data_IF_887125728596
#
_entry.id   IF_887125728596
#
_cell.length_a   1.000
_cell.length_b   1.000
_cell.length_c   1.000
_cell.angle_alpha   90.00
_cell.angle_beta   90.00
_cell.angle_gamma   90.00
#
_symmetry.space_group_name_H-M   'P 1'
#
loop_
_entity.id
_entity.type
_entity.pdbx_description
1 polymer ?
#
# COMPACT_ATOMS: atom_id res chain seq x y z
N UNK A 1 -4.90 -8.99 -13.72
CA UNK A 1 -6.18 -8.99 -14.74
C UNK A 1 -7.13 -8.27 -13.54
N UNK A 2 -7.53 -7.29 -14.26
CA UNK A 2 -8.72 -6.28 -13.38
C UNK A 2 -9.87 -6.79 -14.17
N UNK A 3 -10.73 -7.73 -14.05
CA UNK A 3 -11.78 -7.70 -14.88
C UNK A 3 -12.59 -7.00 -14.74
N UNK A 4 -12.73 -6.30 -16.19
CA UNK A 4 -13.70 -5.05 -16.79
C UNK A 4 -14.87 -5.76 -15.97
N UNK A 5 -15.17 -5.21 -14.50
CA UNK A 5 -17.20 -5.54 -14.56
C UNK A 5 -18.10 -3.93 -15.14
N UNK A 6 -18.74 -4.56 -15.70
CA UNK A 6 -19.76 -3.49 -16.48
C UNK A 6 -20.19 -2.61 -14.99
N UNK A 7 -20.30 -1.28 -15.44
CA UNK A 7 -20.39 -0.37 -14.70
C UNK A 7 -22.64 -0.88 -14.06
N UNK A 8 -21.95 -1.26 -12.87
CA UNK A 8 -23.53 -1.47 -12.44
C UNK A 8 -24.28 -0.05 -11.50
N UNK A 9 -25.18 -0.30 -11.55
CA UNK A 9 -26.04 1.15 -10.60
C UNK A 9 -25.74 0.77 -9.27
N UNK A 10 -25.57 1.62 -8.54
CA UNK A 10 -25.66 0.93 -6.57
C UNK A 10 -27.16 0.77 -6.28
N UNK A 11 -27.25 -0.51 -6.18
CA UNK A 11 -28.36 -0.88 -5.31
C UNK A 11 -28.37 -1.07 -4.00
N UNK A 12 -29.15 -0.61 -3.04
CA UNK A 12 -29.45 -1.03 -1.64
C UNK A 12 -29.83 -2.08 -1.66
N UNK A 13 -29.55 -3.62 -1.18
CA UNK A 13 -29.77 -4.81 -1.09
C UNK A 13 -30.37 -5.06 0.04
N UNK A 14 -31.54 -5.81 0.67
CA UNK A 14 -31.92 -6.24 1.54
C UNK A 14 -31.30 -7.26 2.17
N UNK A 15 -31.71 -8.16 2.96
CA UNK A 15 -31.50 -9.26 4.11
C UNK A 15 -32.25 -10.01 3.26
N UNK A 16 -33.72 -9.84 2.88
CA UNK A 16 -34.88 -10.66 2.16
C UNK A 16 -34.40 -11.10 0.59
N UNK A 17 -33.63 -10.02 0.22
CA UNK A 17 -33.43 -10.58 -1.13
C UNK A 17 -32.54 -11.70 -1.59
N UNK A 18 -31.12 -10.70 -0.63
CA UNK A 18 -30.22 -11.82 -0.92
C UNK A 18 -30.41 -13.34 -0.27
N UNK A 19 -31.47 -13.22 0.64
CA UNK A 19 -31.99 -15.10 1.18
C UNK A 19 -32.69 -15.49 0.06
N UNK A 20 -33.42 -14.64 -0.93
CA UNK A 20 -34.07 -15.06 -1.73
C UNK A 20 -33.45 -15.59 -3.25
N UNK A 21 -32.18 -15.58 -3.05
CA UNK A 21 -31.51 -15.54 -4.35
C UNK A 21 -31.39 -17.49 -4.27
N UNK A 22 -32.54 -17.82 -5.38
CA UNK A 22 -32.22 -19.40 -5.64
C UNK A 22 -31.37 -19.72 -6.55
N UNK A 23 -30.37 -20.60 -6.43
CA UNK A 23 -29.07 -21.20 -7.13
C UNK A 23 -29.84 -22.09 -7.67
N UNK A 24 -29.50 -22.31 -9.64
CA UNK A 24 -30.19 -23.37 -9.89
C UNK A 24 -28.61 -24.04 -10.94
N UNK A 25 -28.73 -24.79 -11.90
CA UNK A 25 -27.39 -25.51 -12.15
C UNK A 25 -26.61 -24.73 -12.81
N UNK A 26 -26.90 -24.20 -13.56
CA UNK A 26 -25.99 -22.95 -14.40
C UNK A 26 -24.91 -21.85 -12.90
N UNK A 27 -26.06 -21.22 -12.20
CA UNK A 27 -25.48 -20.40 -11.33
C UNK A 27 -24.99 -21.30 -9.93
N UNK A 28 -24.79 -22.69 -9.76
CA UNK A 28 -24.19 -23.15 -8.50
C UNK A 28 -22.74 -23.09 -7.97
N UNK A 29 -21.94 -22.78 -9.40
CA UNK A 29 -21.08 -22.82 -9.57
C UNK A 29 -20.56 -21.07 -8.08
N UNK A 30 -21.71 -19.83 -8.41
CA UNK A 30 -21.75 -18.98 -7.75
C UNK A 30 -21.87 -18.80 -6.29
N UNK A 31 -21.99 -20.12 -5.58
CA UNK A 31 -22.73 -20.50 -4.35
C UNK A 31 -21.62 -19.67 -3.40
N UNK A 32 -20.41 -19.82 -3.17
CA UNK A 32 -19.40 -19.54 -2.17
C UNK A 32 -19.37 -18.45 -2.45
N UNK A 33 -19.12 -17.37 -3.63
CA UNK A 33 -19.23 -15.90 -4.18
C UNK A 33 -20.44 -15.60 -3.12
N UNK A 34 -21.37 -15.92 -2.93
CA UNK A 34 -22.86 -15.15 -2.71
C UNK A 34 -22.83 -15.41 -1.35
N UNK A 35 -22.63 -16.44 -0.81
CA UNK A 35 -22.44 -16.76 0.82
C UNK A 35 -21.42 -15.78 1.50
N UNK A 36 -20.66 -15.06 0.81
CA UNK A 36 -19.63 -14.41 1.13
C UNK A 36 -20.17 -12.82 0.78
N UNK A 37 -20.54 -12.66 -0.09
CA UNK A 37 -21.48 -11.30 -0.76
C UNK A 37 -22.49 -11.01 0.56
N UNK A 38 -23.39 -12.28 0.98
CA UNK A 38 -24.37 -11.96 2.46
C UNK A 38 -23.44 -11.66 3.65
N UNK A 39 -22.04 -12.14 3.87
CA UNK A 39 -21.78 -12.15 4.64
C UNK A 39 -21.14 -10.37 5.10
N UNK A 40 -20.79 -9.55 3.63
CA UNK A 40 -20.08 -8.80 3.46
C UNK A 40 -21.23 -7.47 3.77
N UNK A 41 -22.14 -7.93 2.51
CA UNK A 41 -23.68 -6.82 2.67
C UNK A 41 -24.40 -6.21 3.72
N UNK A 42 -24.36 -7.94 4.30
CA UNK A 42 -25.36 -8.12 5.61
C UNK A 42 -25.02 -7.35 6.65
N UNK A 43 -23.33 -6.87 6.76
CA UNK A 43 -22.51 -6.99 8.16
C UNK A 43 -22.19 -8.04 9.29
N UNK A 44 -22.48 -9.04 8.79
CA UNK A 44 -22.94 -10.31 9.43
C UNK A 44 -22.14 -10.18 10.40
N UNK A 45 -22.06 -10.05 11.71
CA UNK A 45 -21.10 -11.24 12.57
C UNK A 45 -21.39 -12.00 13.09
N UNK A 46 -21.08 -13.40 12.69
CA UNK A 46 -21.83 -14.73 13.46
C UNK A 46 -21.41 -14.79 14.51
N UNK A 47 -22.56 -15.51 15.42
CA UNK A 47 -22.80 -14.80 16.84
C UNK A 47 -22.24 -16.79 16.96
N UNK A 48 -21.44 -16.37 17.62
CA UNK A 48 -20.71 -18.24 18.35
C UNK A 48 -21.76 -18.98 19.24
N UNK A 49 -22.51 -18.24 19.53
CA UNK A 49 -23.42 -18.72 20.45
C UNK A 49 -24.15 -20.05 20.27
N UNK A 50 -24.78 -19.93 19.36
CA UNK A 50 -25.91 -20.64 18.50
C UNK A 50 -25.20 -21.52 17.83
N UNK A 51 -24.01 -21.70 17.12
CA UNK A 51 -23.80 -23.19 16.54
C UNK A 51 -24.19 -23.70 15.19
N UNK A 52 -25.00 -22.30 14.80
CA UNK A 52 -26.19 -23.15 13.38
C UNK A 52 -25.42 -22.76 12.43
N UNK A 53 -24.61 -21.26 11.90
CA UNK A 53 -24.47 -20.84 11.05
C UNK A 53 -23.09 -21.21 10.93
N UNK A 54 -22.47 -21.82 9.59
CA UNK A 54 -21.08 -21.96 9.20
C UNK A 54 -20.08 -21.17 9.28
N UNK A 55 -19.45 -20.48 10.21
CA UNK A 55 -18.59 -19.20 10.21
C UNK A 55 -17.48 -19.61 8.87
N UNK A 56 -17.60 -19.08 8.05
CA UNK A 56 -16.48 -18.72 6.91
C UNK A 56 -15.62 -17.55 7.49
N UNK A 57 -14.31 -17.77 7.56
CA UNK A 57 -13.00 -17.22 8.48
C UNK A 57 -11.95 -16.99 7.11
N UNK A 58 -12.58 -15.42 6.65
CA UNK A 58 -11.15 -15.25 5.80
C UNK A 58 -10.07 -14.61 6.30
N UNK A 59 -9.42 -15.09 6.23
CA UNK A 59 -7.69 -14.79 6.22
C UNK A 59 -6.91 -13.93 4.90
N UNK A 60 -6.88 -12.81 4.72
CA UNK A 60 -6.19 -11.67 4.72
C UNK A 60 -4.87 -11.69 4.78
N UNK A 61 -3.91 -11.52 3.61
CA UNK A 61 -2.25 -11.31 3.69
C UNK A 61 -2.88 -9.62 4.13
N UNK A 62 -2.64 -9.23 5.08
CA UNK A 62 -2.85 -7.74 5.54
C UNK A 62 -1.93 -6.96 4.92
N UNK A 63 -0.84 -7.50 4.92
CA UNK A 63 0.50 -6.60 4.34
C UNK A 63 -0.01 -6.38 2.86
N UNK A 64 0.23 -7.36 2.05
CA UNK A 64 -0.27 -7.54 0.80
C UNK A 64 -1.81 -6.39 0.41
N UNK A 65 -2.65 -6.35 1.28
CA UNK A 65 -3.76 -5.61 1.32
C UNK A 65 -3.10 -4.32 1.39
N UNK A 66 -2.64 -3.78 2.60
CA UNK A 66 -1.61 -2.56 2.82
C UNK A 66 -1.01 -1.68 1.61
N UNK A 67 -0.26 -2.24 1.02
CA UNK A 67 0.74 -2.67 -0.09
C UNK A 67 -0.42 -1.92 -1.14
N UNK A 68 -1.35 -2.96 -2.13
CA UNK A 68 -2.51 -2.49 -2.83
C UNK A 68 -2.75 -1.16 -2.64
N UNK A 69 -3.77 -0.78 -1.40
CA UNK A 69 -4.30 0.03 -0.82
C UNK A 69 -3.25 1.25 -1.26
N UNK A 70 -2.19 1.34 -0.55
CA UNK A 70 -1.63 2.84 -0.41
C UNK A 70 -1.08 2.98 -2.14
N UNK A 71 -0.85 1.75 -3.00
CA UNK A 71 -0.30 2.10 -4.50
C UNK A 71 -1.59 2.39 -5.40
N UNK A 72 -2.71 1.84 -4.86
CA UNK A 72 -4.10 2.77 -5.60
C UNK A 72 -4.36 4.12 -5.00
N UNK A 73 -4.39 4.89 -3.90
CA UNK A 73 -4.33 5.61 -3.09
C UNK A 73 -3.26 6.78 -3.69
N UNK A 74 -2.25 6.44 -3.50
CA UNK A 74 -1.11 7.45 -4.77
C UNK A 74 -1.45 7.82 -6.61
N UNK A 75 -1.86 6.60 -7.11
CA UNK A 75 -2.16 6.54 -7.98
C UNK A 75 -3.43 7.28 -8.23
N UNK A 76 -4.06 7.66 -7.71
CA UNK A 76 -5.33 8.69 -8.02
C UNK A 76 -4.98 9.53 -7.77
N UNK A 77 -3.79 10.02 -6.38
CA UNK A 77 -3.65 11.52 -6.37
C UNK A 77 -2.62 11.82 -7.41
N UNK A 78 -1.85 11.18 -8.55
CA UNK A 78 -1.05 11.41 -9.13
C UNK A 78 -1.29 11.46 -10.52
N UNK A 79 -2.92 11.00 -10.56
CA UNK A 79 -3.27 10.89 -12.26
C UNK A 79 -3.32 12.32 -12.30
N UNK A 80 -2.48 12.25 -13.60
CA UNK A 80 -2.74 13.72 -14.24
C UNK A 80 -1.33 14.64 -14.28
N UNK A 81 -0.48 14.01 -13.20
CA UNK A 81 1.07 14.70 -12.85
C UNK A 81 1.45 14.43 -13.94
N UNK A 82 3.24 14.94 -13.75
CA UNK A 82 4.35 14.24 -14.47
C UNK A 82 5.15 13.80 -13.83
N UNK A 83 4.17 12.71 -12.94
CA UNK A 83 4.79 11.53 -11.79
C UNK A 83 3.78 9.90 -12.39
N UNK A 84 4.61 9.32 -12.87
CA UNK A 84 4.34 7.60 -12.73
C UNK A 84 4.72 7.08 -11.42
N UNK A 85 3.54 6.00 -11.21
CA UNK A 85 3.79 5.27 -10.47
C UNK A 85 3.54 4.06 -10.63
N UNK A 86 4.53 3.47 -10.18
CA UNK A 86 4.86 1.57 -10.24
C UNK A 86 4.94 0.76 -9.24
N UNK A 87 3.79 -0.33 -9.03
CA UNK A 87 3.93 -1.27 -7.80
C UNK A 87 4.85 -2.32 -8.36
N UNK A 88 5.44 -2.80 -7.24
CA UNK A 88 6.29 -4.11 -7.51
C UNK A 88 7.16 -3.73 -8.37
N UNK A 89 8.45 -2.84 -8.72
CA UNK A 89 8.73 -2.53 -10.06
C UNK A 89 10.07 -3.35 -9.30
N UNK A 90 11.03 -4.34 -10.56
CA UNK A 90 11.76 -5.59 -9.97
C UNK A 90 12.70 -4.83 -10.77
N UNK A 91 13.57 -5.27 -9.95
CA UNK A 91 15.14 -4.67 -10.71
C UNK A 91 16.00 -6.15 -9.93
N UNK A 92 17.11 -6.79 -11.24
CA UNK A 92 18.40 -7.94 -10.41
C UNK A 92 19.23 -7.50 -9.50
N UNK A 93 19.14 -8.29 -8.33
CA UNK A 93 20.09 -7.75 -6.86
C UNK A 93 21.23 -9.01 -7.63
N UNK A 94 21.28 -9.74 -7.67
CA UNK A 94 22.31 -10.77 -8.06
C UNK A 94 21.47 -12.20 -8.44
N UNK A 95 21.99 -12.64 -9.43
CA UNK A 95 22.05 -14.02 -10.01
C UNK A 95 20.23 -13.53 -10.23
N UNK A 96 19.62 -14.63 -10.04
CA UNK A 96 17.90 -15.11 -10.27
C UNK A 96 17.29 -14.06 -8.51
N UNK A 97 17.72 -13.35 -8.06
CA UNK A 97 17.37 -12.91 -7.12
C UNK A 97 17.33 -11.49 -7.11
N UNK A 98 15.68 -10.83 -7.10
CA UNK A 98 15.31 -9.51 -7.25
C UNK A 98 14.97 -8.78 -6.01
N UNK A 99 15.36 -7.40 -6.52
CA UNK A 99 14.86 -6.52 -5.12
C UNK A 99 13.14 -5.90 -5.87
N UNK A 100 12.48 -5.41 -4.89
CA UNK A 100 11.19 -4.90 -5.52
C UNK A 100 10.17 -4.25 -4.13
N UNK A 101 10.75 -3.08 -4.70
CA UNK A 101 10.11 -2.18 -3.64
C UNK A 101 8.55 -1.97 -3.37
N UNK A 102 7.76 -1.56 -2.67
CA UNK A 102 6.38 -1.55 -2.93
C UNK A 102 5.88 -0.74 -4.16
N UNK A 103 6.11 0.37 -3.58
CA UNK A 103 5.52 1.48 -4.63
C UNK A 103 6.85 2.31 -5.09
N UNK A 104 6.93 2.77 -6.26
CA UNK A 104 8.38 3.49 -6.95
C UNK A 104 7.42 4.69 -7.61
N UNK A 105 7.79 5.88 -7.01
CA UNK A 105 7.00 7.28 -7.81
C UNK A 105 8.36 7.52 -9.12
N UNK A 106 8.52 8.27 -10.20
CA UNK A 106 9.17 8.84 -11.17
C UNK A 106 8.63 9.78 -11.29
N UNK A 107 9.60 11.04 -11.55
CA UNK A 107 9.20 11.73 -12.52
C UNK A 107 9.22 11.99 -13.98
N UNK A 108 8.88 11.81 -14.93
CA UNK A 108 8.26 11.95 -16.42
C UNK A 108 9.73 11.73 -16.75
N UNK A 109 9.93 13.17 -16.71
CA UNK A 109 11.37 14.01 -17.56
C UNK A 109 12.56 14.52 -16.62
N UNK A 110 12.73 13.77 -15.27
CA UNK A 110 13.72 13.92 -14.49
C UNK A 110 13.77 12.92 -13.82
N UNK A 111 15.09 11.61 -14.23
CA UNK A 111 15.05 10.73 -13.71
C UNK A 111 15.85 10.86 -12.25
N UNK A 112 15.88 12.06 -11.97
CA UNK A 112 16.75 12.33 -10.15
C UNK A 112 16.08 12.59 -9.41
N UNK A 113 14.51 12.60 -9.94
CA UNK A 113 13.38 12.57 -8.80
C UNK A 113 12.87 11.44 -8.98
N UNK A 114 13.31 10.43 -8.20
CA UNK A 114 12.70 8.97 -7.86
C UNK A 114 12.53 8.90 -6.13
N UNK A 115 11.63 8.18 -6.03
CA UNK A 115 11.04 8.53 -4.67
C UNK A 115 10.29 6.72 -4.10
N UNK A 116 10.86 5.92 -3.12
CA UNK A 116 10.34 4.54 -2.90
C UNK A 116 9.39 5.09 -1.84
N UNK A 117 8.71 4.22 -1.48
CA UNK A 117 7.67 3.79 -0.19
C UNK A 117 7.79 2.10 -0.27
N UNK A 118 8.32 1.88 1.00
CA UNK A 118 8.10 0.27 1.20
C UNK A 118 6.92 0.01 2.59
N UNK A 119 6.04 -0.41 2.31
CA UNK A 119 5.07 -0.36 3.15
C UNK A 119 5.00 -1.77 4.37
N UNK A 120 4.73 -1.00 5.52
CA UNK A 120 4.77 -2.61 6.35
C UNK A 120 3.46 -2.20 7.29
N UNK A 121 2.43 -3.25 7.71
CA UNK A 121 1.54 -3.72 7.98
C UNK A 121 1.89 -4.17 9.54
N UNK A 122 2.68 -3.37 10.23
CA UNK A 122 3.22 -3.50 11.83
C UNK A 122 2.93 -2.21 12.96
N UNK A 123 2.98 -2.37 14.01
CA UNK A 123 3.54 -1.45 14.71
C UNK A 123 4.58 -1.07 15.53
N UNK A 124 6.00 -0.28 14.68
CA UNK A 124 7.21 -1.01 15.43
C UNK A 124 7.36 -0.26 16.42
N UNK A 125 7.65 -0.75 17.08
CA UNK A 125 8.33 -1.06 19.36
C UNK A 125 8.91 0.20 19.21
N UNK A 126 8.84 1.26 19.86
CA UNK A 126 8.92 2.53 20.14
C UNK A 126 9.15 3.22 18.82
N UNK A 127 8.11 2.96 17.80
CA UNK A 127 8.43 3.80 16.67
C UNK A 127 9.37 3.69 16.11
N UNK A 128 10.41 2.87 16.35
CA UNK A 128 11.62 2.89 15.67
C UNK A 128 11.66 1.65 14.31
N UNK A 129 11.91 1.47 13.53
CA UNK A 129 12.05 0.45 11.94
C UNK A 129 13.18 -0.36 12.88
N UNK A 130 12.70 -1.26 11.88
CA UNK A 130 14.16 -2.74 12.89
C UNK A 130 15.18 -2.46 11.71
N UNK A 131 15.85 -2.62 11.96
CA UNK A 131 17.60 -2.57 11.20
C UNK A 131 17.43 -3.50 9.52
N UNK A 132 16.31 -4.33 9.97
CA UNK A 132 16.40 -5.23 8.80
C UNK A 132 15.28 -4.10 7.98
N UNK A 133 14.53 -3.48 8.07
CA UNK A 133 13.52 -3.10 7.20
C UNK A 133 14.56 -1.30 6.69
N UNK A 134 15.15 -1.11 7.49
CA UNK A 134 16.42 0.08 7.03
C UNK A 134 17.23 -0.56 6.25
N UNK A 135 18.10 -1.49 5.95
CA UNK A 135 18.99 -2.37 5.35
C UNK A 135 18.20 -2.55 3.85
N UNK A 136 16.84 -2.85 3.85
CA UNK A 136 16.05 -3.02 2.71
C UNK A 136 16.48 -1.67 2.27
N UNK A 137 15.35 -0.92 2.61
CA UNK A 137 15.16 0.65 2.10
C UNK A 137 16.62 1.01 1.50
N UNK A 138 17.78 1.05 2.18
CA UNK A 138 18.90 1.43 2.08
C UNK A 138 19.51 0.72 0.37
N UNK A 139 19.12 -0.44 0.20
CA UNK A 139 19.47 -1.02 -0.42
C UNK A 139 18.52 -0.44 -1.87
N UNK A 140 17.05 -0.51 -1.93
CA UNK A 140 16.49 0.14 -2.56
C UNK A 140 16.88 1.58 -3.00
N UNK A 141 17.04 2.21 -2.22
CA UNK A 141 17.26 3.74 -2.27
C UNK A 141 18.75 3.88 -3.34
N UNK A 142 19.26 3.02 -3.40
CA UNK A 142 21.04 2.61 -3.89
C UNK A 142 20.44 2.11 -5.32
N UNK A 143 19.56 1.21 -5.63
CA UNK A 143 19.28 0.57 -6.54
C UNK A 143 18.30 1.45 -7.73
N UNK A 144 17.52 2.27 -7.08
CA UNK A 144 16.88 3.17 -8.02
C UNK A 144 17.07 4.40 -7.98
N UNK A 145 18.45 4.63 -7.23
CA UNK A 145 18.77 6.15 -7.05
C UNK A 145 17.93 6.71 -6.49
N UNK A 146 17.35 6.81 -5.42
CA UNK A 146 16.07 7.87 -5.30
C UNK A 146 16.62 8.78 -4.09
N UNK A 147 16.12 9.85 -4.30
CA UNK A 147 16.32 10.49 -3.47
C UNK A 147 15.74 11.01 -2.42
N UNK A 148 14.53 10.12 -2.26
CA UNK A 148 13.57 9.97 -1.11
C UNK A 148 13.26 8.62 -0.81
N UNK A 149 13.26 7.92 0.41
CA UNK A 149 12.60 6.40 0.36
C UNK A 149 12.09 6.57 2.37
N UNK A 150 11.10 6.27 2.08
CA UNK A 150 10.08 5.90 3.29
C UNK A 150 9.27 4.53 3.18
N UNK A 151 9.70 4.18 5.30
CA UNK A 151 9.26 3.38 5.48
C UNK A 151 7.83 3.39 6.19
N UNK A 152 6.87 3.04 5.22
CA UNK A 152 5.08 3.58 5.78
C UNK A 152 4.41 2.42 6.52
N UNK A 153 4.01 2.81 7.70
CA UNK A 153 3.58 2.70 8.99
C UNK A 153 1.72 2.36 9.55
N UNK A 154 0.82 1.66 9.34
CA UNK A 154 -0.54 2.35 9.70
C UNK A 154 -0.24 2.99 11.08
N UNK A 155 -0.90 4.24 11.40
CA UNK A 155 -0.88 4.69 12.84
C UNK A 155 -0.73 6.02 12.83
N UNK A 156 -0.85 6.45 13.58
CA UNK A 156 -1.04 8.10 14.37
C UNK A 156 -0.30 9.19 13.47
N UNK A 157 -0.53 10.14 12.64
CA UNK A 157 0.40 10.74 11.78
C UNK A 157 1.36 11.16 12.32
N UNK A 158 2.42 10.92 12.71
CA UNK A 158 3.85 11.64 12.94
C UNK A 158 4.47 12.13 12.08
N UNK A 159 5.23 13.74 12.36
CA UNK A 159 6.06 14.40 11.50
C UNK A 159 7.32 13.51 11.52
N UNK A 160 8.17 12.72 11.37
CA UNK A 160 9.73 12.18 11.43
C UNK A 160 10.26 13.14 10.36
N UNK A 161 11.21 14.04 10.40
CA UNK A 161 11.96 14.48 9.50
C UNK A 161 12.91 12.94 8.85
N UNK A 162 13.41 13.32 7.13
CA UNK A 162 14.16 12.86 6.77
C UNK A 162 15.64 12.68 7.01
N UNK A 163 16.15 11.80 6.87
CA UNK A 163 17.79 11.60 7.40
C UNK A 163 18.58 11.09 6.48
N UNK A 164 19.43 11.65 6.04
CA UNK A 164 20.57 10.48 5.24
C UNK A 164 21.08 9.16 6.10
N UNK A 165 21.92 8.43 4.99
CA UNK A 165 22.30 7.26 5.46
C UNK A 165 24.02 7.79 5.83
N UNK A 166 24.38 7.91 6.79
CA UNK A 166 25.85 7.99 8.06
C UNK A 166 26.85 7.47 6.58
N UNK A 167 26.84 6.39 6.17
CA UNK A 167 27.61 5.43 5.24
C UNK A 167 28.08 6.83 4.04
N UNK A 168 27.15 7.35 4.07
CA UNK A 168 26.62 7.90 2.05
C UNK A 168 28.36 9.00 1.92
N UNK A 169 28.94 9.70 2.91
CA UNK A 169 30.52 10.07 2.61
C UNK A 169 31.17 9.59 2.79
N UNK A 170 31.45 8.18 2.67
CA UNK A 170 32.73 7.47 2.54
C UNK A 170 32.68 7.27 0.94
N UNK A 171 31.63 7.10 0.07
CA UNK A 171 31.58 6.92 -1.29
C UNK A 171 31.65 8.29 -2.05
N UNK A 172 31.48 9.35 -1.91
CA UNK A 172 31.76 10.55 -2.22
C UNK A 172 32.68 10.75 -2.60
N UNK A 173 34.15 10.62 -1.88
CA UNK A 173 35.41 11.07 -1.89
C UNK A 173 35.76 10.79 -3.41
N UNK A 174 35.59 9.92 -4.09
CA UNK A 174 35.93 9.11 -5.46
C UNK A 174 35.30 9.57 -6.49
N UNK A 175 33.55 9.94 -6.66
CA UNK A 175 33.12 10.35 -7.80
C UNK A 175 32.79 11.59 -7.79
N UNK A 176 32.91 12.23 -8.59
CA UNK A 176 33.25 14.24 -8.93
C UNK A 176 31.63 14.43 -9.63
N UNK A 177 30.91 12.92 -10.13
CA UNK A 177 29.65 13.24 -10.74
C UNK A 177 28.57 13.35 -9.32
N UNK A 178 27.96 14.59 -9.63
CA UNK A 178 26.63 14.77 -8.57
C UNK A 178 26.27 14.00 -7.64
N UNK A 179 26.41 13.27 -7.03
CA UNK A 179 25.88 12.14 -5.86
C UNK A 179 24.84 12.48 -5.60
N UNK A 180 23.43 12.23 -5.70
CA UNK A 180 22.45 12.24 -5.08
C UNK A 180 22.08 11.67 -3.47
N UNK A 181 22.33 12.54 -2.43
CA UNK A 181 22.15 11.99 -1.21
C UNK A 181 20.95 11.69 -0.96
N UNK A 182 20.78 10.28 -0.51
CA UNK A 182 19.48 9.24 -0.36
C UNK A 182 19.22 9.37 0.82
N UNK A 183 18.29 9.58 1.43
CA UNK A 183 17.50 10.56 2.60
C UNK A 183 16.48 9.35 2.90
N UNK A 184 16.20 8.42 4.35
CA UNK A 184 15.08 7.66 4.44
C UNK A 184 14.23 8.16 5.91
N UNK A 185 13.03 7.83 6.07
CA UNK A 185 12.31 8.19 7.20
C UNK A 185 11.63 6.64 7.44
N UNK A 186 10.37 7.11 8.53
CA UNK A 186 9.81 6.37 8.72
C UNK A 186 8.60 7.49 8.66
N UNK A 187 7.49 6.98 7.91
CA UNK A 187 6.17 7.74 8.04
C UNK A 187 4.85 6.55 8.30
N UNK A 188 4.10 7.45 9.50
CA UNK A 188 3.03 7.26 9.81
C UNK A 188 1.40 7.80 9.06
N UNK A 189 0.45 6.85 8.69
CA UNK A 189 -0.34 7.48 8.37
C UNK A 189 -2.14 7.23 9.07
N UNK A 190 -2.97 7.55 9.40
CA UNK A 190 -4.07 7.31 9.70
C UNK A 190 -4.52 6.41 9.07
N UNK A 191 -5.03 5.16 8.93
CA UNK A 191 -6.02 4.29 7.87
C UNK A 191 -7.87 4.76 8.30
N UNK A 192 -7.90 5.07 9.06
CA UNK A 192 -9.16 5.74 9.69
C UNK A 192 -9.66 7.17 10.10
N UNK A 193 -10.63 7.98 9.58
CA UNK A 193 -10.90 9.35 9.64
C UNK A 193 -11.43 9.53 11.36
N UNK A 194 -12.08 10.38 11.72
CA UNK A 194 -12.75 10.82 12.77
C UNK A 194 -13.65 9.97 13.00
N UNK A 195 -14.64 10.01 11.74
CA UNK A 195 -15.81 8.86 11.86
C UNK A 195 -15.60 7.43 11.93
N UNK A 196 -14.06 6.93 12.62
CA UNK A 196 -13.99 5.74 11.79
C UNK A 196 -14.31 4.81 11.14
N UNK A 197 -14.02 5.72 9.89
CA UNK A 197 -14.24 4.92 8.40
C UNK A 197 -13.20 5.49 7.78
N UNK A 198 -12.85 4.31 6.65
CA UNK A 198 -11.46 4.48 5.92
C UNK A 198 -11.07 6.14 5.62
N UNK A 199 -9.94 6.56 5.70
CA UNK A 199 -9.95 7.71 5.43
C UNK A 199 -9.38 8.04 3.86
N UNK A 200 -10.45 8.89 3.44
CA UNK A 200 -10.32 8.81 1.81
C UNK A 200 -9.08 9.91 1.29
N UNK A 201 -8.56 10.46 2.12
CA UNK A 201 -7.42 11.76 2.19
C UNK A 201 -6.13 10.76 2.16
N UNK A 202 -5.61 9.42 2.43
CA UNK A 202 -4.64 8.63 2.82
C UNK A 202 -3.79 8.60 1.75
N UNK A 203 -3.87 8.58 0.44
CA UNK A 203 -3.07 9.20 -0.65
C UNK A 203 -2.16 10.69 -0.32
N UNK A 204 -3.03 11.50 -0.04
CA UNK A 204 -2.53 12.64 0.07
C UNK A 204 -1.71 13.05 0.97
N UNK A 205 -1.94 12.31 2.26
CA UNK A 205 -1.39 12.05 3.31
C UNK A 205 -0.04 11.45 3.43
N UNK A 206 0.28 10.58 2.57
CA UNK A 206 1.49 9.58 2.27
C UNK A 206 2.39 10.65 1.70
N UNK A 207 1.85 11.24 0.16
CA UNK A 207 2.58 12.15 -0.58
C UNK A 207 2.81 13.32 0.53
N UNK A 208 1.87 13.95 1.29
CA UNK A 208 2.36 15.39 2.16
C UNK A 208 3.82 14.49 2.81
N UNK A 209 3.81 13.34 3.69
CA UNK A 209 5.01 12.83 4.49
C UNK A 209 6.38 13.25 3.18
N UNK A 210 6.33 12.43 2.12
CA UNK A 210 7.43 12.92 0.91
C UNK A 210 8.50 14.25 1.59
N UNK A 211 7.21 15.44 1.49
CA UNK A 211 7.81 16.38 1.90
C UNK A 211 8.17 17.04 0.27
N UNK A 212 7.91 16.95 -0.91
CA UNK A 212 7.72 17.55 -2.40
C UNK A 212 6.66 18.12 -3.15
N UNK A 213 6.65 18.69 -3.87
CA UNK A 213 5.72 19.50 -4.54
C UNK A 213 6.00 18.03 -5.76
N UNK A 214 4.04 17.50 -6.28
CA UNK A 214 3.80 16.77 -6.69
C UNK A 214 3.18 17.58 -8.30
N UNK A 215 3.45 18.24 -8.56
CA UNK A 215 2.73 19.50 -9.11
C UNK A 215 3.11 18.88 -10.95
#
# INVERSE_FOLDING_TARGET
>A
MLLNFPETTPLKVTKKQIEGIVLNRKTAPYNQALELARLIILNYSPDISTGREKMISLLFDMNRLWEEFILIQIRKELAGTSYSVKGQDSQTFIGSNYLKPDVVIQHDEDSKKVYIIDTKWKRPTNQSSSISDLRQIYTYNRFWNAKKAMLLYPGESKNNSFKPFETEDFFRENDQTTAITHLCKSGFVSVLDQDNKLSSTIGKQVLDLLEESFS
#
